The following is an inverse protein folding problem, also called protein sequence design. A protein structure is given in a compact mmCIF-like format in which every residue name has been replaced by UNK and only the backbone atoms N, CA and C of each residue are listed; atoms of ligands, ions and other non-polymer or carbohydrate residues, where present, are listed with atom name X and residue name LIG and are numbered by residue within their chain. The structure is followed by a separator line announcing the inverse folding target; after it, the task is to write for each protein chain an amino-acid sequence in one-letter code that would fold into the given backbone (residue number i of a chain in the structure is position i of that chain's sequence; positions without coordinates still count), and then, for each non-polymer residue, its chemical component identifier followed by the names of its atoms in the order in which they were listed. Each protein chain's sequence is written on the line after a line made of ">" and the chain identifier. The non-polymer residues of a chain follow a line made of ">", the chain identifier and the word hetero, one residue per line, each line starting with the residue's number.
data_IF_039921115044
#
_entry.id   IF_039921115044
#
_cell.length_a   1.000
_cell.length_b   1.000
_cell.length_c   1.000
_cell.angle_alpha   90.00
_cell.angle_beta   90.00
_cell.angle_gamma   90.00
#
_symmetry.space_group_name_H-M   'P 1'
#
loop_
_entity.id
_entity.type
_entity.pdbx_description
1 polymer ?
#
# COMPACT_ATOMS: atom_id res chain seq x y z
N UNK A 1 -17.68 -0.93 -6.38
CA UNK A 1 -16.77 -1.57 -5.94
C UNK A 1 -15.52 -0.92 -6.10
N UNK A 2 -14.63 -1.08 -4.87
CA UNK A 2 -13.35 -0.14 -5.07
C UNK A 2 -12.42 0.06 -5.71
N UNK A 3 -11.39 0.37 -5.83
CA UNK A 3 -10.64 0.45 -6.01
C UNK A 3 -9.43 -0.45 -5.31
N UNK A 4 -8.93 -1.28 -5.37
CA UNK A 4 -6.95 -1.84 -4.71
C UNK A 4 -5.89 -1.47 -4.92
N UNK A 5 -5.19 -1.03 -4.08
CA UNK A 5 -4.07 -0.24 -4.24
C UNK A 5 -2.85 -0.82 -3.72
N UNK A 6 -1.65 -1.61 -3.88
CA UNK A 6 -0.63 -1.33 -3.40
C UNK A 6 0.30 -0.61 -3.27
N UNK A 7 1.36 -0.59 -2.03
CA UNK A 7 2.15 0.38 -1.81
C UNK A 7 3.51 -0.35 -1.96
N UNK A 8 4.63 -0.07 -2.68
CA UNK A 8 6.19 -0.70 -2.25
C UNK A 8 6.59 0.60 -1.27
N UNK A 9 6.77 0.58 -0.64
CA UNK A 9 6.89 2.08 0.44
C UNK A 9 8.70 1.68 0.98
N UNK A 10 9.52 2.99 -0.31
CA UNK A 10 10.74 2.87 0.40
C UNK A 10 10.90 4.44 1.13
N UNK A 11 12.27 4.69 1.40
CA UNK A 11 12.41 5.98 2.20
C UNK A 11 12.85 7.28 1.41
N UNK A 12 12.52 7.20 0.26
CA UNK A 12 12.98 8.29 -0.63
C UNK A 12 12.01 7.98 -2.20
N UNK A 13 11.41 7.11 -2.62
CA UNK A 13 10.18 6.36 -3.34
C UNK A 13 9.38 5.47 -3.17
N UNK A 14 8.37 6.07 -3.44
CA UNK A 14 7.22 4.66 -3.42
C UNK A 14 6.75 4.33 -4.93
N UNK A 15 6.60 2.99 -5.29
CA UNK A 15 5.83 2.67 -6.30
C UNK A 15 4.58 2.20 -6.04
N UNK A 16 3.08 2.65 -6.73
CA UNK A 16 1.83 2.18 -6.53
C UNK A 16 1.53 1.90 -7.48
N UNK A 17 0.59 0.58 -7.57
CA UNK A 17 0.16 -0.15 -8.52
C UNK A 17 -1.40 0.23 -7.52
N UNK A 18 -2.14 0.65 -9.20
CA UNK A 18 -3.61 1.05 -8.76
C UNK A 18 -4.40 -0.37 -9.89
N UNK A 19 -5.56 -1.16 -9.28
CA UNK A 19 -6.36 -2.17 -9.84
C UNK A 19 -7.76 -1.72 -9.58
N UNK A 20 -8.59 -2.65 -10.37
CA UNK A 20 -10.00 -3.14 -10.34
C UNK A 20 -10.11 -3.87 -8.99
N UNK A 21 -11.71 -4.55 -9.07
CA UNK A 21 -11.54 -5.85 -8.26
C UNK A 21 -11.38 -6.79 -9.30
N UNK A 22 -11.38 -6.93 -10.21
CA UNK A 22 -11.39 -7.93 -11.24
C UNK A 22 -9.70 -7.87 -12.26
N UNK A 23 -8.71 -7.09 -11.04
CA UNK A 23 -7.40 -6.85 -11.02
C UNK A 23 -6.88 -6.24 -12.89
N UNK A 24 -8.11 -5.44 -13.12
CA UNK A 24 -7.34 -4.91 -14.26
C UNK A 24 -6.50 -3.92 -13.51
N UNK A 25 -5.32 -3.66 -14.31
CA UNK A 25 -4.46 -2.38 -13.75
C UNK A 25 -4.92 -0.90 -14.31
N UNK A 26 -5.26 -0.23 -13.37
CA UNK A 26 -5.28 1.33 -14.04
C UNK A 26 -4.33 2.47 -13.20
N UNK A 27 -3.43 2.05 -13.11
CA UNK A 27 -1.70 2.74 -12.99
C UNK A 27 -1.44 1.80 -12.42
N UNK A 28 -0.12 2.84 -12.73
CA UNK A 28 1.45 1.71 -12.13
C UNK A 28 2.51 3.24 -12.39
N UNK A 29 2.68 3.95 -11.16
CA UNK A 29 3.21 5.42 -10.68
C UNK A 29 4.94 5.02 -9.95
N UNK A 30 5.73 5.83 -10.50
CA UNK A 30 6.47 5.64 -8.88
C UNK A 30 7.09 7.26 -9.13
N UNK A 31 6.73 7.33 -7.07
CA UNK A 31 6.55 8.65 -6.53
C UNK A 31 7.48 8.53 -5.95
N UNK A 32 8.03 10.45 -6.33
CA UNK A 32 9.37 10.41 -5.13
C UNK A 32 8.75 11.25 -3.98
N UNK A 33 9.39 11.09 -2.69
CA UNK A 33 9.14 11.65 -1.48
C UNK A 33 9.61 13.38 -1.44
N UNK A 34 10.68 13.61 -1.89
CA UNK A 34 10.85 14.63 -1.99
C UNK A 34 9.79 15.70 -2.65
N UNK A 35 9.56 15.70 -4.00
CA UNK A 35 8.73 16.65 -4.39
C UNK A 35 7.30 16.71 -3.64
N UNK A 36 7.08 15.57 -2.64
CA UNK A 36 5.61 15.76 -2.27
C UNK A 36 4.73 15.48 -2.82
N UNK A 37 5.00 14.35 -4.31
CA UNK A 37 4.27 13.34 -5.11
C UNK A 37 3.30 12.12 -4.39
N UNK A 38 4.05 11.62 -3.04
CA UNK A 38 3.49 11.17 -2.80
C UNK A 38 2.27 11.40 -1.91
N UNK A 39 2.48 12.31 -1.04
CA UNK A 39 1.13 13.02 -0.43
C UNK A 39 -0.17 13.42 -0.94
N UNK A 40 0.22 14.11 -2.19
CA UNK A 40 -0.72 14.76 -3.09
C UNK A 40 -1.23 13.39 -3.64
N UNK A 41 -1.02 12.76 -4.55
CA UNK A 41 -1.62 11.29 -4.52
C UNK A 41 -2.59 10.53 -3.60
N UNK A 42 -2.04 9.99 -2.54
CA UNK A 42 -3.28 9.86 -1.63
C UNK A 42 -3.81 10.89 -1.45
N UNK A 43 -3.65 12.13 -1.39
CA UNK A 43 -4.58 12.93 -1.17
C UNK A 43 -5.84 12.76 -2.43
N UNK A 44 -5.25 12.98 -3.36
CA UNK A 44 -6.73 12.76 -4.48
C UNK A 44 -6.86 11.46 -5.13
N UNK A 45 -6.84 10.32 -3.85
CA UNK A 45 -7.43 9.39 -4.47
C UNK A 45 -9.43 9.12 -3.73
N UNK A 46 -9.98 8.31 -4.09
CA UNK A 46 -11.19 9.02 -3.78
C UNK A 46 -11.73 7.88 -2.88
N UNK A 47 -12.61 7.98 -1.93
CA UNK A 47 -13.05 7.28 -0.89
C UNK A 47 -12.60 5.76 -0.62
N UNK A 48 -13.16 5.26 -1.72
CA UNK A 48 -13.94 4.31 -1.70
C UNK A 48 -12.39 3.64 -2.98
N UNK A 49 -11.21 3.40 -1.88
CA UNK A 49 -9.94 2.79 -2.51
C UNK A 49 -9.35 2.13 -0.99
N UNK A 50 -9.16 1.03 -1.04
CA UNK A 50 -8.66 -0.04 -0.52
C UNK A 50 -7.05 -0.21 -0.79
N UNK A 51 -6.36 -0.19 0.44
CA UNK A 51 -5.24 0.32 0.56
C UNK A 51 -4.23 -0.62 1.43
N UNK A 52 -2.82 -1.48 0.53
CA UNK A 52 -2.05 -2.38 1.30
C UNK A 52 -0.50 -1.59 0.85
N UNK A 53 -0.20 -1.70 2.17
CA UNK A 53 1.45 -1.56 2.92
C UNK A 53 2.12 -2.28 3.44
N UNK A 54 3.04 -2.45 3.09
CA UNK A 54 4.16 -3.83 4.28
C UNK A 54 4.26 -2.97 5.17
N UNK A 55 4.43 -3.67 6.64
CA UNK A 55 4.59 -2.78 8.11
C UNK A 55 6.21 -2.96 7.74
N UNK A 56 7.24 -2.18 7.07
CA UNK A 56 8.08 -1.99 6.90
C UNK A 56 8.56 -0.44 7.35
N UNK A 57 9.95 -0.14 7.55
CA UNK A 57 10.75 0.82 9.04
C UNK A 57 9.74 2.42 8.49
N UNK A 58 8.86 2.47 7.33
CA UNK A 58 8.08 4.29 7.31
C UNK A 58 7.19 3.88 7.20
N UNK A 59 5.94 2.85 7.32
CA UNK A 59 4.98 2.88 7.02
C UNK A 59 4.20 3.32 8.12
N UNK A 60 4.77 4.38 9.28
CA UNK A 60 3.82 4.89 10.47
C UNK A 60 3.98 6.13 9.94
N UNK A 61 5.03 7.24 8.90
CA UNK A 61 4.89 7.87 8.71
C UNK A 61 4.07 7.87 7.52
N UNK A 62 3.76 7.17 6.23
CA UNK A 62 2.87 7.31 5.65
C UNK A 62 1.41 7.00 6.41
N UNK A 63 1.46 6.28 7.01
CA UNK A 63 -0.21 6.40 7.73
C UNK A 63 -0.45 7.77 7.86
N UNK A 64 -0.42 8.39 9.13
CA UNK A 64 0.33 9.63 9.92
C UNK A 64 -0.58 10.78 9.19
N UNK A 65 -0.32 10.65 7.31
CA UNK A 65 -0.86 11.71 6.43
C UNK A 65 -2.05 11.28 6.10
N UNK A 66 -2.73 10.06 6.00
CA UNK A 66 -4.08 9.79 5.47
C UNK A 66 -4.96 9.07 6.74
N UNK A 67 -4.48 9.03 7.99
CA UNK A 67 -5.37 8.78 8.94
C UNK A 67 -6.24 9.75 9.25
N UNK A 68 -6.07 10.94 9.19
CA UNK A 68 -7.62 11.67 9.20
C UNK A 68 -8.36 11.49 8.20
N UNK A 69 -8.32 10.87 6.83
CA UNK A 69 -8.86 10.72 5.67
C UNK A 69 -9.76 9.88 5.64
N UNK A 70 -10.00 8.71 6.63
CA UNK A 70 -10.45 7.52 6.88
C UNK A 70 -10.22 6.24 5.99
N UNK A 71 -9.01 6.74 5.01
CA UNK A 71 -8.42 5.53 4.04
C UNK A 71 -8.72 4.32 4.49
N UNK A 72 -9.09 3.35 4.11
CA UNK A 72 -9.07 1.75 4.15
C UNK A 72 -7.79 1.11 3.74
N UNK A 73 -7.02 1.83 5.06
CA UNK A 73 -5.42 1.03 4.74
C UNK A 73 -5.23 0.03 5.78
N UNK A 74 -4.26 -1.40 4.84
CA UNK A 74 -4.53 -2.23 5.40
C UNK A 74 -2.66 -2.84 5.55
N UNK A 75 -2.55 -3.21 6.84
CA UNK A 75 -1.13 -2.97 6.72
C UNK A 75 -0.87 -4.60 6.58
N UNK A 76 0.06 -5.17 5.66
CA UNK A 76 0.83 -5.94 5.42
C UNK A 76 1.83 -6.70 6.36
N UNK A 77 1.68 -7.57 6.35
CA UNK A 77 2.79 -8.55 7.49
C UNK A 77 4.09 -9.24 6.91
N UNK A 78 4.88 -8.64 6.52
CA UNK A 78 6.00 -8.21 5.54
C UNK A 78 6.56 -9.81 5.42
N UNK A 79 6.85 -10.93 6.24
CA UNK A 79 7.81 -12.21 6.23
C UNK A 79 6.50 -13.14 5.90
N UNK A 80 4.98 -13.30 5.82
CA UNK A 80 4.05 -13.77 5.76
C UNK A 80 3.62 -13.18 4.27
N UNK A 81 3.74 -12.10 3.72
CA UNK A 81 3.84 -11.90 2.40
C UNK A 81 4.86 -12.82 1.49
N UNK A 82 5.51 -12.23 1.87
CA UNK A 82 6.92 -13.34 1.36
C UNK A 82 6.70 -14.34 1.36
N UNK A 83 6.03 -15.33 2.27
CA UNK A 83 6.14 -16.79 2.23
C UNK A 83 4.94 -16.89 1.10
N UNK A 84 4.27 -15.99 0.62
CA UNK A 84 2.98 -16.33 0.04
C UNK A 84 3.89 -16.24 -1.15
N UNK A 85 4.25 -14.79 -1.75
CA UNK A 85 4.62 -13.98 -3.01
C UNK A 85 6.22 -13.61 -3.48
N UNK A 86 6.97 -14.96 -2.52
CA UNK A 86 8.33 -14.78 -3.09
C UNK A 86 8.29 -14.81 -4.64
N UNK A 87 9.46 -14.26 -5.30
CA UNK A 87 9.49 -14.02 -6.61
C UNK A 87 10.93 -14.09 -6.78
N UNK A 88 11.42 -14.78 -7.55
CA UNK A 88 13.31 -14.77 -8.60
C UNK A 88 13.24 -13.53 -8.91
N UNK A 89 12.45 -12.74 -9.43
CA UNK A 89 12.94 -11.43 -9.59
C UNK A 89 12.12 -10.48 -8.86
N UNK A 90 12.79 -9.50 -7.90
CA UNK A 90 12.10 -8.72 -7.07
C UNK A 90 12.53 -6.94 -8.37
N UNK A 91 11.15 -6.43 -7.97
CA UNK A 91 11.12 -5.01 -8.35
C UNK A 91 10.01 -4.24 -8.00
N UNK A 92 10.01 -3.13 -7.46
CA UNK A 92 8.98 -2.44 -6.91
C UNK A 92 7.77 -2.42 -7.42
N UNK A 93 8.00 -2.43 -9.01
CA UNK A 93 6.50 -2.47 -9.83
C UNK A 93 5.89 -3.93 -9.28
N UNK A 94 6.44 -5.36 -9.71
CA UNK A 94 6.21 -6.23 -9.20
C UNK A 94 5.41 -6.39 -7.09
N UNK A 95 6.10 -6.11 -6.90
CA UNK A 95 6.10 -5.68 -5.15
C UNK A 95 4.60 -5.24 -5.13
N UNK A 96 4.59 -3.82 -5.89
CA UNK A 96 3.35 -3.24 -5.53
C UNK A 96 2.30 -3.78 -5.76
N UNK A 97 2.25 -4.59 -7.21
CA UNK A 97 1.37 -5.63 -7.86
C UNK A 97 0.69 -6.50 -7.08
N UNK A 98 2.17 -6.99 -6.59
CA UNK A 98 1.58 -8.26 -5.55
C UNK A 98 0.80 -8.07 -4.62
N UNK A 99 1.18 -6.68 -3.80
CA UNK A 99 0.18 -6.34 -2.27
C UNK A 99 -1.23 -6.39 -3.19
N UNK A 100 -1.18 -5.51 -4.21
CA UNK A 100 -2.71 -4.76 -4.35
C UNK A 100 -3.78 -6.36 -5.27
N UNK A 101 -2.91 -7.51 -5.46
CA UNK A 101 -3.60 -8.46 -5.98
C UNK A 101 -4.08 -9.50 -4.33
N UNK A 102 -3.13 -9.47 -3.60
CA UNK A 102 -3.29 -10.13 -2.11
C UNK A 102 -4.13 -9.92 -1.60
N UNK A 103 -4.58 -7.96 -1.78
CA UNK A 103 -5.78 -7.11 -0.93
C UNK A 103 -6.94 -7.33 -1.89
N UNK A 104 -6.79 -7.11 -2.97
CA UNK A 104 -8.10 -7.81 -3.92
C UNK A 104 -8.51 -9.63 -3.88
N UNK A 105 -8.08 -10.14 -3.25
CA UNK A 105 -8.20 -11.59 -3.25
C UNK A 105 -8.35 -11.58 -1.98
N UNK A 106 -8.94 -10.87 -1.05
CA UNK A 106 -8.68 -11.20 0.37
C UNK A 106 -7.42 -12.35 1.14
N UNK A 107 -5.99 -12.09 0.06
CA UNK A 107 -5.12 -13.24 0.58
C UNK A 107 -4.05 -12.19 1.51
N UNK A 108 -4.35 -11.00 1.78
CA UNK A 108 -3.05 -10.46 2.04
C UNK A 108 -2.63 -10.66 4.12
N UNK A 109 -1.74 -11.34 3.83
CA UNK A 109 -1.71 -11.56 5.78
C UNK A 109 -1.39 -9.85 6.44
N UNK A 110 -2.43 -9.73 7.34
CA UNK A 110 -2.63 -8.26 8.43
C UNK A 110 -1.53 -8.84 9.26
N UNK A 111 -0.94 -7.42 9.70
CA UNK A 111 -0.46 -6.53 10.72
C UNK A 111 -1.68 -5.90 11.45
N UNK A 112 -0.96 -5.54 12.36
CA UNK A 112 -1.96 -4.89 13.58
C UNK A 112 -1.21 -3.09 13.33
N UNK A 113 -2.47 -2.41 12.97
CA UNK A 113 -2.51 -1.11 13.06
C UNK A 113 -2.80 -0.58 14.57
N UNK A 114 -1.77 -0.49 16.28
CA UNK A 114 -2.34 0.20 16.96
C UNK A 114 -3.12 1.73 16.44
N UNK A 115 -4.30 1.70 17.38
CA UNK A 115 -5.10 3.02 17.37
C UNK A 115 -4.05 4.38 18.38
N UNK A 116 -4.27 5.62 17.74
CA UNK A 116 -3.57 6.80 18.37
C UNK A 116 -3.51 6.53 19.99
N UNK A 117 -4.35 6.03 20.86
CA UNK A 117 -4.26 6.34 22.44
C UNK A 117 -3.44 5.07 22.49
N UNK A 118 -3.03 3.86 21.93
CA UNK A 118 -2.48 3.00 22.81
C UNK A 118 -0.59 2.91 21.80
N UNK A 119 -0.64 3.99 20.58
CA UNK A 119 0.43 3.76 20.06
C UNK A 119 1.13 5.24 20.48
N UNK A 120 0.99 6.64 20.51
CA UNK A 120 0.96 7.57 21.61
C UNK A 120 0.80 7.93 22.92
#
# INVERSE_FOLDING_TARGET
>A
MGDYLGIDLHKTKSFVTRMTAQGQILEQVNLLHTTGALQQYLTALPADVHLAVEATGNWMWMYEQIEDRHLDLVLAHPLKVRAIASARIKTDKIDATTLAHLLRTDLLPTAYIPPRVIRD
#
